data_IF_032850287140
#
_entry.id   IF_032850287140
#
_cell.length_a   1.000
_cell.length_b   1.000
_cell.length_c   1.000
_cell.angle_alpha   90.00
_cell.angle_beta   90.00
_cell.angle_gamma   90.00
#
_symmetry.space_group_name_H-M   'P 1'
#
loop_
_entity.id
_entity.type
_entity.pdbx_description
1 polymer ?
#
# COMPACT_ATOMS: atom_id res chain seq x y z
N UNK A 1 12.01 21.83 -10.50
CA UNK A 1 11.47 20.66 -11.92
C UNK A 1 10.32 20.55 -10.83
N UNK A 2 8.87 20.35 -11.86
CA UNK A 2 8.06 20.42 -11.40
C UNK A 2 7.25 18.99 -11.70
N UNK A 3 6.66 17.95 -10.96
CA UNK A 3 5.73 17.00 -11.85
C UNK A 3 4.37 17.30 -11.69
N UNK A 4 3.60 17.17 -12.94
CA UNK A 4 2.29 16.77 -12.76
C UNK A 4 2.01 15.60 -13.46
N UNK A 5 1.01 14.79 -12.95
CA UNK A 5 0.18 13.57 -12.57
C UNK A 5 -1.19 13.62 -12.71
N UNK A 6 -2.22 13.29 -13.28
CA UNK A 6 -3.16 13.22 -13.80
C UNK A 6 -3.58 11.65 -13.57
N UNK A 7 -4.50 11.76 -12.59
CA UNK A 7 -5.18 10.10 -12.48
C UNK A 7 -6.71 9.94 -12.95
N UNK A 8 -7.26 8.64 -12.36
CA UNK A 8 -8.85 8.66 -12.57
C UNK A 8 -9.57 8.79 -10.82
N UNK A 9 -10.33 7.49 -10.86
CA UNK A 9 -10.61 7.52 -9.43
C UNK A 9 -10.09 6.98 -8.49
N UNK A 10 -9.61 5.63 -9.70
CA UNK A 10 -9.01 4.13 -9.23
C UNK A 10 -7.67 4.39 -9.04
N UNK A 11 -7.26 5.75 -9.56
CA UNK A 11 -5.21 6.19 -9.59
C UNK A 11 -4.51 5.83 -11.07
N UNK A 12 -5.54 5.48 -11.63
CA UNK A 12 -4.78 4.95 -13.15
C UNK A 12 -4.12 6.13 -13.63
N UNK A 13 -3.18 6.35 -13.86
CA UNK A 13 -2.72 7.32 -14.73
C UNK A 13 -3.08 7.82 -15.84
N UNK A 14 -3.61 8.87 -16.19
CA UNK A 14 -4.03 9.74 -17.90
C UNK A 14 -3.01 9.93 -18.06
N UNK A 15 -2.68 11.30 -17.40
CA UNK A 15 -1.48 12.18 -18.31
C UNK A 15 -0.24 12.31 -17.39
N UNK A 16 0.44 12.39 -17.94
CA UNK A 16 2.06 13.06 -17.04
C UNK A 16 2.81 14.21 -17.79
N UNK A 17 3.34 15.21 -17.18
CA UNK A 17 4.24 15.84 -18.16
C UNK A 17 5.92 15.22 -17.99
N UNK A 18 6.52 15.97 -18.89
CA UNK A 18 8.08 15.62 -18.94
C UNK A 18 8.67 15.88 -17.73
N UNK A 19 8.16 16.93 -16.64
CA UNK A 19 9.17 16.72 -15.13
C UNK A 19 8.70 15.56 -14.69
N UNK A 20 7.75 15.01 -14.67
CA UNK A 20 6.85 13.63 -14.09
C UNK A 20 8.06 12.92 -14.38
N UNK A 21 8.18 12.11 -15.80
CA UNK A 21 8.85 11.63 -16.75
C UNK A 21 10.54 11.29 -15.78
N UNK A 22 10.71 12.75 -16.05
CA UNK A 22 12.59 13.11 -15.53
C UNK A 22 12.58 12.78 -13.83
N UNK A 23 11.70 13.12 -13.08
CA UNK A 23 12.17 12.92 -11.50
C UNK A 23 11.86 11.57 -11.48
N UNK A 24 10.85 10.59 -11.95
CA UNK A 24 10.35 9.59 -11.23
C UNK A 24 10.97 8.39 -12.16
N UNK A 25 11.65 8.76 -13.46
CA UNK A 25 12.42 7.96 -14.15
C UNK A 25 11.75 6.87 -15.31
N UNK A 26 10.33 7.02 -15.07
CA UNK A 26 9.30 5.95 -16.10
C UNK A 26 9.01 7.20 -17.66
N UNK A 27 8.66 6.36 -18.69
CA UNK A 27 8.15 7.35 -20.04
C UNK A 27 6.89 6.68 -19.63
N UNK A 28 6.33 8.29 -20.32
CA UNK A 28 4.83 8.69 -20.61
C UNK A 28 4.07 6.73 -21.03
N UNK A 29 4.71 6.34 -22.47
CA UNK A 29 4.46 5.25 -22.69
C UNK A 29 3.99 3.97 -22.15
N UNK A 30 5.14 4.32 -20.87
CA UNK A 30 5.07 3.24 -19.61
C UNK A 30 3.48 2.64 -18.65
N UNK A 31 3.59 4.27 -18.38
CA UNK A 31 2.69 4.87 -17.29
C UNK A 31 0.86 5.21 -18.02
N UNK A 32 0.95 5.50 -18.72
CA UNK A 32 -0.56 6.17 -19.29
C UNK A 32 -1.30 4.70 -19.48
N UNK A 33 -2.03 5.12 -18.38
CA UNK A 33 -3.99 3.69 -18.92
C UNK A 33 -3.42 2.11 -18.19
N UNK A 34 -1.85 2.20 -18.05
CA UNK A 34 -1.65 0.85 -17.71
C UNK A 34 -1.01 0.83 -16.27
N UNK A 35 -0.53 1.59 -15.48
CA UNK A 35 -0.09 2.03 -14.13
C UNK A 35 -0.95 3.20 -13.25
N UNK A 36 -0.74 2.52 -11.74
CA UNK A 36 -1.87 3.25 -11.02
C UNK A 36 -0.64 3.98 -10.37
N UNK A 37 -1.30 5.32 -9.94
CA UNK A 37 -0.34 6.57 -9.20
C UNK A 37 0.72 6.05 -7.69
N UNK A 38 -0.28 4.85 -7.44
CA UNK A 38 0.48 4.32 -6.51
C UNK A 38 2.22 3.74 -6.78
N UNK A 39 2.32 3.30 -7.38
CA UNK A 39 3.59 2.66 -7.97
C UNK A 39 4.76 3.88 -7.62
N UNK A 40 4.24 5.72 -7.36
CA UNK A 40 5.66 6.35 -7.05
C UNK A 40 5.66 6.55 -5.31
N UNK A 41 4.72 5.21 -4.43
CA UNK A 41 5.19 5.91 -3.37
C UNK A 41 5.13 4.50 -2.58
N UNK A 42 6.00 4.53 -1.69
CA UNK A 42 6.63 3.19 -0.54
C UNK A 42 4.96 2.52 -0.15
N UNK A 43 4.49 1.02 -0.36
CA UNK A 43 3.20 0.26 -0.04
C UNK A 43 2.68 0.76 1.57
N UNK A 44 3.96 1.23 2.53
CA UNK A 44 3.68 1.78 3.98
C UNK A 44 2.66 2.97 3.71
N UNK A 45 3.06 3.93 2.93
CA UNK A 45 2.43 5.35 2.23
C UNK A 45 1.22 4.90 2.06
N UNK A 46 1.03 4.16 0.97
CA UNK A 46 0.19 4.09 -0.21
C UNK A 46 -1.23 3.23 1.17
N UNK A 47 -0.94 2.67 1.83
CA UNK A 47 -1.64 1.62 2.91
C UNK A 47 -2.32 2.97 4.18
N UNK A 48 -1.43 3.46 4.74
CA UNK A 48 -1.18 4.56 5.55
C UNK A 48 -2.18 6.05 5.68
N UNK A 49 -1.72 6.35 3.79
CA UNK A 49 -1.86 8.21 4.21
C UNK A 49 -2.67 8.55 3.06
N UNK A 50 -2.34 7.50 1.97
CA UNK A 50 -3.24 8.27 0.33
C UNK A 50 -5.02 8.10 0.68
N UNK A 51 -5.26 7.64 1.38
CA UNK A 51 -6.64 7.37 1.48
C UNK A 51 -6.94 8.90 2.09
N UNK A 52 -6.57 9.56 3.14
CA UNK A 52 -6.24 10.34 3.97
C UNK A 52 -6.08 12.06 3.59
N UNK A 53 -5.42 11.69 2.33
CA UNK A 53 -4.75 13.03 1.66
C UNK A 53 -6.35 12.95 0.71
N UNK A 54 -6.58 12.51 -0.33
CA UNK A 54 -7.66 12.41 -1.11
C UNK A 54 -9.13 12.76 -0.24
N UNK A 55 -9.25 12.02 0.97
CA UNK A 55 -10.41 12.99 1.50
C UNK A 55 -10.26 14.35 1.83
N UNK A 56 -8.93 15.10 2.23
CA UNK A 56 -9.01 16.01 3.02
C UNK A 56 -8.70 16.94 1.79
N UNK A 57 -8.41 16.45 -0.06
CA UNK A 57 -8.15 17.21 -0.76
C UNK A 57 -9.64 17.13 -1.53
N UNK A 58 -10.87 16.42 -1.00
CA UNK A 58 -12.04 16.77 -1.37
C UNK A 58 -12.62 17.58 -0.41
N UNK A 59 -12.34 17.60 0.65
CA UNK A 59 -12.92 18.72 1.72
C UNK A 59 -12.69 19.87 1.44
N UNK A 60 -11.79 19.97 0.99
CA UNK A 60 -10.94 21.31 1.17
C UNK A 60 -10.12 22.07 -0.57
N UNK A 61 -11.00 21.20 -1.36
CA UNK A 61 -10.02 21.44 -2.41
C UNK A 61 -8.93 21.02 -2.87
N UNK A 62 -7.60 21.04 -2.17
CA UNK A 62 -6.56 20.93 -2.50
C UNK A 62 -6.16 20.37 -1.40
N UNK A 63 -5.37 19.33 -0.85
CA UNK A 63 -4.52 18.78 0.63
C UNK A 63 -2.57 18.70 -0.23
N UNK A 64 -2.03 18.91 0.61
CA UNK A 64 -0.83 19.33 0.30
C UNK A 64 0.30 19.07 2.11
N UNK A 65 1.25 17.82 1.27
CA UNK A 65 2.02 17.31 2.61
C UNK A 65 3.21 16.61 1.84
N UNK A 66 4.16 16.65 2.99
CA UNK A 66 5.67 16.30 2.65
C UNK A 66 5.92 14.69 2.62
N UNK A 67 6.20 13.55 1.49
CA UNK A 67 6.26 12.43 1.60
C UNK A 67 7.82 11.86 1.35
N UNK A 68 7.59 10.36 0.94
CA UNK A 68 9.07 10.22 0.21
C UNK A 68 7.82 9.28 -0.90
N UNK A 69 8.75 9.40 -2.16
CA UNK A 69 8.66 9.22 -3.69
C UNK A 69 9.79 7.73 -3.54
N UNK A 70 9.07 7.05 -4.55
CA UNK A 70 10.43 5.99 -5.42
C UNK A 70 10.44 6.06 -6.64
N UNK A 71 11.52 6.39 -7.47
CA UNK A 71 11.43 6.17 -8.46
C UNK A 71 11.93 4.86 -9.11
N UNK A 72 12.15 4.61 -10.59
CA UNK A 72 11.91 3.53 -11.29
C UNK A 72 13.20 2.83 -10.78
N UNK A 73 14.05 3.20 -10.91
CA UNK A 73 15.52 2.76 -10.14
C UNK A 73 14.98 1.95 -8.66
N UNK A 74 14.25 2.22 -7.43
CA UNK A 74 14.16 1.71 -6.32
C UNK A 74 15.15 3.25 -5.72
N UNK A 75 15.30 4.03 -5.99
CA UNK A 75 15.87 5.52 -5.52
C UNK A 75 14.62 5.72 -4.34
N UNK A 76 15.06 6.05 -3.22
CA UNK A 76 13.73 7.06 -2.50
C UNK A 76 14.46 8.55 -2.32
N UNK A 77 13.16 10.02 -2.72
CA UNK A 77 13.68 11.06 -2.19
C UNK A 77 12.38 11.65 -1.76
N UNK A 78 13.02 12.61 -0.68
CA UNK A 78 11.66 13.47 -0.11
C UNK A 78 11.14 14.75 -1.04
N UNK A 79 9.74 14.53 -0.79
CA UNK A 79 8.98 15.59 -2.08
C UNK A 79 7.66 16.29 -0.86
N UNK A 80 7.65 17.38 -1.95
CA UNK A 80 6.27 18.16 -1.51
C UNK A 80 5.60 17.75 -2.84
N UNK A 81 4.46 17.50 -1.87
CA UNK A 81 2.92 16.65 -2.83
C UNK A 81 1.82 17.47 -2.39
N UNK A 82 1.22 18.23 -3.43
CA UNK A 82 -0.13 18.75 -3.61
C UNK A 82 -1.34 18.06 -4.48
N UNK A 83 -2.19 17.63 -3.62
CA UNK A 83 -3.12 16.92 -4.45
C UNK A 83 -4.63 17.59 -5.08
N UNK A 84 -4.84 18.13 -5.88
CA UNK A 84 -6.17 18.49 -5.93
C UNK A 84 -7.13 17.76 -6.84
N UNK A 85 -8.70 17.63 -6.50
CA UNK A 85 -9.69 16.79 -7.22
C UNK A 85 -9.84 17.53 -8.74
N UNK A 86 -10.11 16.73 -9.42
CA UNK A 86 -10.32 16.70 -11.18
C UNK A 86 -11.67 16.93 -11.55
N UNK A 87 -12.26 17.68 -12.13
CA UNK A 87 -13.40 17.51 -13.32
C UNK A 87 -13.93 17.85 -14.38
N UNK A 88 -14.55 16.83 -14.67
CA UNK A 88 -14.96 17.06 -16.34
C UNK A 88 -14.97 18.50 -16.96
N UNK A 89 -15.83 19.67 -16.49
CA UNK A 89 -16.23 20.59 -16.63
C UNK A 89 -16.80 21.92 -15.43
N UNK A 90 -15.64 21.89 -14.73
CA UNK A 90 -15.78 22.55 -13.57
C UNK A 90 -16.52 22.30 -12.18
N UNK A 91 -16.08 22.65 -11.59
CA UNK A 91 -16.60 21.92 -9.83
C UNK A 91 -18.02 21.43 -9.68
N UNK A 92 -18.84 21.98 -10.61
CA UNK A 92 -20.25 21.19 -10.30
C UNK A 92 -20.55 20.05 -10.78
N UNK A 93 -19.64 19.65 -11.39
CA UNK A 93 -19.68 18.50 -12.42
C UNK A 93 -18.88 17.32 -11.43
N UNK A 94 -19.45 15.90 -12.23
CA UNK A 94 -18.83 14.62 -11.63
C UNK A 94 -17.14 15.01 -11.41
N UNK A 95 -16.60 14.03 -10.43
CA UNK A 95 -15.25 14.22 -10.26
C UNK A 95 -14.63 13.57 -10.74
N UNK A 96 -13.62 13.76 -11.63
CA UNK A 96 -12.76 12.06 -12.82
C UNK A 96 -11.87 11.89 -12.27
N UNK A 97 -11.03 12.56 -11.17
CA UNK A 97 -9.92 11.78 -10.83
C UNK A 97 -9.40 13.12 -9.90
N UNK A 98 -7.70 12.75 -9.73
CA UNK A 98 -6.80 13.75 -9.31
C UNK A 98 -6.19 14.13 -9.90
N UNK A 99 -5.45 15.77 -9.60
CA UNK A 99 -4.28 15.63 -10.35
C UNK A 99 -3.38 15.97 -8.88
N UNK A 100 -2.06 15.32 -8.66
CA UNK A 100 -0.75 15.57 -8.30
C UNK A 100 0.39 16.26 -8.80
N UNK A 101 0.76 17.51 -8.07
CA UNK A 101 1.66 18.70 -8.25
C UNK A 101 2.76 18.07 -7.57
N UNK A 102 4.25 17.53 -7.99
CA UNK A 102 5.49 16.91 -6.72
C UNK A 102 6.33 18.20 -6.98
N UNK A 103 7.39 18.67 -5.70
CA UNK A 103 8.20 18.89 -5.86
C UNK A 103 9.09 18.70 -5.06
N UNK A 104 10.49 18.04 -5.32
CA UNK A 104 11.80 17.78 -4.71
C UNK A 104 11.96 18.54 -3.82
N UNK A 105 12.54 18.10 -2.86
CA UNK A 105 12.95 18.80 -1.36
C UNK A 105 14.46 18.02 -0.51
N UNK A 106 15.12 19.47 -0.43
CA UNK A 106 16.26 18.76 0.57
C UNK A 106 16.03 18.53 1.99
N UNK A 107 14.92 18.40 2.57
CA UNK A 107 14.59 18.71 3.59
C UNK A 107 14.19 16.88 3.79
N UNK A 108 14.87 16.26 5.16
CA UNK A 108 14.79 14.97 5.12
C UNK A 108 13.12 14.77 5.94
N UNK A 109 12.37 14.07 5.09
CA UNK A 109 10.99 13.60 5.69
C UNK A 109 11.06 12.23 6.39
N UNK A 110 10.36 12.22 7.90
CA UNK A 110 10.03 10.54 8.23
C UNK A 110 9.10 10.86 8.14
N UNK A 111 8.07 9.77 7.34
CA UNK A 111 6.65 9.13 7.61
C UNK A 111 6.70 8.32 8.59
N UNK A 112 5.86 8.43 9.56
CA UNK A 112 5.99 7.17 10.48
C UNK A 112 5.03 6.20 10.46
N UNK A 113 5.54 4.89 10.09
CA UNK A 113 4.77 4.09 10.16
C UNK A 113 3.64 3.47 11.08
N UNK A 114 2.66 3.84 11.62
CA UNK A 114 1.58 2.87 12.18
C UNK A 114 1.70 1.42 12.46
N UNK A 115 1.40 0.79 13.44
CA UNK A 115 2.07 -0.16 14.25
C UNK A 115 1.29 -1.44 13.48
N UNK A 116 -0.18 -0.70 13.38
CA UNK A 116 -0.72 -1.91 12.19
C UNK A 116 -0.66 -1.81 10.84
N UNK A 117 -0.24 -0.79 10.26
CA UNK A 117 0.55 -0.99 8.51
C UNK A 117 1.55 -2.00 8.85
N UNK A 118 2.67 -1.85 10.23
CA UNK A 118 3.38 -3.25 10.41
C UNK A 118 3.13 -4.31 10.24
N UNK A 119 1.84 -4.61 10.86
CA UNK A 119 1.16 -5.88 11.26
C UNK A 119 0.73 -6.27 9.93
N UNK A 120 0.00 -5.54 9.12
CA UNK A 120 -0.70 -5.78 7.30
C UNK A 120 0.43 -6.66 6.85
N UNK A 121 1.78 -6.08 6.96
CA UNK A 121 2.63 -6.01 6.09
C UNK A 121 3.24 -7.79 6.68
N UNK A 122 3.41 -7.82 7.61
CA UNK A 122 3.77 -8.78 7.89
C UNK A 122 2.99 -10.08 7.67
N UNK A 123 1.75 -10.24 8.09
CA UNK A 123 0.65 -11.12 7.62
C UNK A 123 0.72 -10.79 6.13
N UNK A 124 1.08 -10.24 5.07
CA UNK A 124 0.78 -9.95 3.80
C UNK A 124 2.07 -11.19 3.31
N UNK A 125 3.30 -10.79 3.83
CA UNK A 125 4.64 -10.97 3.38
C UNK A 125 4.78 -12.74 3.55
N UNK A 126 4.10 -13.08 5.13
CA UNK A 126 4.38 -14.34 5.97
C UNK A 126 3.10 -15.26 5.19
N UNK A 127 2.01 -14.97 4.85
CA UNK A 127 0.99 -15.74 3.77
C UNK A 127 0.16 -15.77 5.62
N UNK A 128 0.37 -15.46 6.59
CA UNK A 128 -0.22 -15.50 8.08
C UNK A 128 -2.19 -16.08 7.73
N UNK A 129 -2.44 -15.13 7.09
CA UNK A 129 -4.15 -15.80 6.24
C UNK A 129 -4.02 -17.70 5.89
N UNK A 130 -3.02 -17.87 5.33
CA UNK A 130 -2.94 -19.16 4.57
C UNK A 130 -2.83 -20.08 5.86
N UNK A 131 -1.82 -19.96 6.82
CA UNK A 131 -1.40 -20.88 7.92
C UNK A 131 -2.13 -20.56 9.01
N UNK A 132 -3.14 -19.60 9.08
CA UNK A 132 -4.61 -19.79 10.21
C UNK A 132 -5.78 -20.80 9.43
N UNK A 133 -5.79 -21.08 8.07
CA UNK A 133 -6.52 -22.27 7.79
C UNK A 133 -6.22 -23.70 8.50
N UNK A 134 -4.84 -23.78 7.94
CA UNK A 134 -4.00 -25.27 8.01
C UNK A 134 -4.26 -25.47 9.64
N UNK A 135 -3.92 -24.60 10.62
CA UNK A 135 -3.79 -24.93 12.12
C UNK A 135 -5.16 -24.99 12.40
N UNK A 136 -6.51 -24.17 12.34
CA UNK A 136 -7.53 -24.39 12.99
C UNK A 136 -8.16 -26.13 12.93
N UNK A 137 -7.55 -26.54 11.66
CA UNK A 137 -8.48 -28.05 11.73
C UNK A 137 -7.41 -28.82 12.96
N UNK A 138 -6.60 -28.45 12.70
CA UNK A 138 -5.19 -29.73 13.68
C UNK A 138 -5.76 -29.10 15.00
N UNK A 139 -5.99 -28.00 15.34
CA UNK A 139 -6.49 -27.57 17.20
C UNK A 139 -7.61 -28.04 16.96
N UNK A 140 -8.45 -27.98 16.09
CA UNK A 140 -9.99 -28.92 16.55
C UNK A 140 -9.62 -30.15 17.06
N UNK A 141 -8.95 -30.88 16.13
CA UNK A 141 -8.98 -32.02 16.38
C UNK A 141 -8.26 -32.32 17.91
N UNK A 142 -7.26 -32.16 17.70
CA UNK A 142 -5.99 -31.82 19.25
C UNK A 142 -7.22 -31.62 20.65
N UNK A 143 -8.15 -30.76 19.86
CA UNK A 143 -8.82 -30.31 21.36
C UNK A 143 -10.14 -31.29 21.72
N UNK A 144 -10.54 -31.61 20.77
CA UNK A 144 -11.52 -33.03 20.84
C UNK A 144 -10.16 -34.19 21.50
N UNK A 145 -9.64 -34.54 20.97
CA UNK A 145 -8.82 -35.71 21.70
C UNK A 145 -8.23 -35.71 23.29
N UNK A 146 -7.67 -34.26 23.50
CA UNK A 146 -7.78 -33.88 24.85
C UNK A 146 -8.60 -33.92 25.72
N UNK A 147 -10.01 -33.20 25.35
CA UNK A 147 -10.95 -33.39 26.27
C UNK A 147 -12.01 -34.64 26.58
N UNK A 148 -11.33 -35.81 25.32
CA UNK A 148 -11.82 -36.92 25.72
C UNK A 148 -11.12 -37.88 26.83
N UNK A 149 -10.11 -37.53 27.48
CA UNK A 149 -8.90 -37.57 28.05
C UNK A 149 -8.29 -38.81 27.06
N UNK A 150 -8.04 -39.06 26.10
CA UNK A 150 -7.37 -40.60 25.34
C UNK A 150 -6.00 -40.56 25.23
N UNK A 151 -5.53 -41.55 25.75
CA UNK A 151 -3.82 -41.89 26.19
C UNK A 151 -3.16 -42.11 24.86
N UNK A 152 -4.16 -41.88 23.94
CA UNK A 152 -3.36 -41.23 22.29
C UNK A 152 -3.17 -40.07 22.25
N UNK A 153 -3.39 -39.01 22.66
CA UNK A 153 -3.11 -37.69 22.88
C UNK A 153 -1.31 -37.38 23.58
N UNK A 154 -0.75 -37.28 22.24
CA UNK A 154 0.36 -37.04 22.48
C UNK A 154 1.34 -35.42 22.36
N UNK A 155 0.99 -34.82 23.04
CA UNK A 155 1.36 -33.28 22.71
C UNK A 155 2.47 -32.78 22.06
N UNK A 156 3.72 -33.90 22.24
CA UNK A 156 4.80 -33.43 21.16
C UNK A 156 4.90 -33.50 20.11
N UNK A 157 3.60 -34.42 19.90
CA UNK A 157 3.40 -35.28 18.00
C UNK A 157 2.64 -33.69 17.54
N UNK A 158 1.97 -33.52 18.31
CA UNK A 158 1.15 -31.43 18.20
C UNK A 158 1.63 -30.99 17.60
N UNK A 159 2.67 -30.49 18.69
CA UNK A 159 3.68 -29.39 18.46
C UNK A 159 4.84 -29.44 17.38
N UNK A 160 5.10 -31.13 16.99
CA UNK A 160 6.06 -30.87 15.75
C UNK A 160 4.83 -31.40 14.69
N UNK A 161 3.79 -31.16 14.41
CA UNK A 161 3.10 -30.92 13.22
C UNK A 161 2.84 -29.60 13.31
N UNK A 162 2.83 -28.76 14.02
CA UNK A 162 2.34 -27.55 13.67
C UNK A 162 3.99 -26.76 13.53
N UNK A 163 4.92 -27.09 13.92
CA UNK A 163 6.23 -26.76 13.29
C UNK A 163 6.72 -27.18 11.65
N UNK A 164 5.80 -28.49 11.54
CA UNK A 164 5.92 -28.76 9.86
C UNK A 164 4.93 -28.06 9.18
N UNK A 165 3.66 -27.78 9.36
CA UNK A 165 2.87 -26.48 8.86
C UNK A 165 3.55 -25.45 8.60
N UNK A 166 4.43 -24.83 9.81
CA UNK A 166 5.09 -23.56 9.55
C UNK A 166 6.37 -23.67 8.32
N UNK A 167 6.92 -24.77 8.54
CA UNK A 167 7.91 -24.95 7.81
C UNK A 167 7.69 -24.94 6.08
N UNK A 168 6.60 -25.67 6.04
CA UNK A 168 6.76 -26.00 4.69
C UNK A 168 5.85 -24.38 3.73
N UNK A 169 5.73 -23.32 4.68
CA UNK A 169 5.12 -22.53 3.97
C UNK A 169 6.25 -21.20 4.11
#
# INVERSE_FOLDING_TARGET
>A
MKSVIICDMEGVIQNLNKGAEEMFGYSNLELVGKKRVSIFSPGEIVLQNVFGWLKQANKNGSYQTKTNFLKKDGTLFNAKIIITPNFSNGKNNPQTGYCGITEIIDEKVKVPIKFTTKIIKFVAITRAGFTSASLFPVLIVASYFAGIGDDLFNPLSLILTLVGIFSLQ
#
